data_IF_283058954867
#
_entry.id   IF_283058954867
#
_cell.length_a   1.000
_cell.length_b   1.000
_cell.length_c   1.000
_cell.angle_alpha   90.00
_cell.angle_beta   90.00
_cell.angle_gamma   90.00
#
_symmetry.space_group_name_H-M   'P 1'
#
loop_
_entity.id
_entity.type
_entity.pdbx_description
1 polymer ?
#
# COMPACT_ATOMS: atom_id res chain seq x y z
N UNK A 1 27.52 -0.33 -10.58
CA UNK A 1 26.07 -0.91 -10.69
C UNK A 1 24.82 0.33 -10.17
N UNK A 2 23.61 0.70 -10.92
CA UNK A 2 22.97 1.28 -10.38
C UNK A 2 22.72 1.63 -8.67
N UNK A 3 22.49 2.92 -8.29
CA UNK A 3 22.89 2.70 -6.70
C UNK A 3 20.77 2.66 -7.00
N UNK A 4 20.71 1.46 -5.83
CA UNK A 4 19.46 1.39 -5.84
C UNK A 4 19.15 2.13 -4.51
N UNK A 5 19.88 2.20 -3.56
CA UNK A 5 19.83 2.66 -2.48
C UNK A 5 19.68 4.58 -2.29
N UNK A 6 19.34 4.87 -1.15
CA UNK A 6 18.86 6.48 -0.49
C UNK A 6 20.20 7.09 -0.78
N UNK A 7 19.72 8.37 -1.48
CA UNK A 7 21.22 9.48 -1.73
C UNK A 7 21.51 9.57 -0.54
N UNK A 8 22.54 10.40 -0.25
CA UNK A 8 23.41 10.31 1.10
C UNK A 8 22.48 11.60 1.71
N UNK A 9 22.03 12.40 1.19
CA UNK A 9 20.72 13.22 2.17
C UNK A 9 19.88 12.34 2.63
N UNK A 10 19.22 11.16 2.20
CA UNK A 10 18.17 10.71 2.37
C UNK A 10 19.01 9.77 3.66
N UNK A 11 19.73 8.97 3.60
CA UNK A 11 20.63 8.85 4.69
C UNK A 11 20.52 9.16 5.90
N UNK A 12 21.24 10.38 5.64
CA UNK A 12 21.20 11.84 7.14
C UNK A 12 20.05 12.36 7.42
N UNK A 13 18.90 12.12 6.97
CA UNK A 13 17.67 12.58 7.06
C UNK A 13 16.85 11.45 8.22
N UNK A 14 17.00 10.00 6.96
CA UNK A 14 15.86 9.16 7.63
C UNK A 14 17.00 7.86 7.74
N UNK A 15 17.90 7.49 7.68
CA UNK A 15 18.62 6.48 7.80
C UNK A 15 20.07 6.45 9.06
N UNK A 16 20.75 7.51 9.61
CA UNK A 16 21.62 7.86 10.38
C UNK A 16 21.61 7.19 11.80
N UNK A 17 20.68 6.85 11.95
CA UNK A 17 20.15 5.87 13.77
C UNK A 17 20.30 4.40 13.96
N UNK A 18 20.37 3.91 12.69
CA UNK A 18 19.18 2.09 13.22
C UNK A 18 21.07 1.49 12.67
N UNK A 19 21.58 0.20 13.84
CA UNK A 19 22.04 -0.57 13.74
C UNK A 19 21.52 -1.60 12.68
N UNK A 20 22.38 -2.85 12.50
CA UNK A 20 22.03 -3.77 11.41
C UNK A 20 21.21 -4.43 12.29
N UNK A 21 20.64 -4.83 13.17
CA UNK A 21 19.87 -5.19 14.25
C UNK A 21 18.40 -4.97 13.64
N UNK A 22 18.28 -3.22 13.74
CA UNK A 22 17.34 -2.53 13.78
C UNK A 22 16.64 -1.96 12.34
N UNK A 23 18.02 -2.63 11.61
CA UNK A 23 17.65 -2.15 10.01
C UNK A 23 17.05 -3.62 9.43
N UNK A 24 17.53 -5.20 10.13
CA UNK A 24 17.08 -6.18 9.75
C UNK A 24 15.53 -6.09 10.71
N UNK A 25 14.95 -5.67 11.76
CA UNK A 25 13.76 -5.85 12.36
C UNK A 25 12.90 -4.64 11.11
N UNK A 26 13.26 -3.63 11.05
CA UNK A 26 12.45 -2.72 9.57
C UNK A 26 12.36 -3.78 8.64
N UNK A 27 13.16 -4.42 7.95
CA UNK A 27 12.72 -4.89 6.83
C UNK A 27 12.07 -6.42 7.10
N UNK A 28 12.14 -6.76 7.99
CA UNK A 28 10.52 -7.87 8.83
C UNK A 28 9.51 -6.98 9.04
N UNK A 29 9.25 -6.25 9.42
CA UNK A 29 8.17 -5.18 9.64
C UNK A 29 7.58 -4.77 8.12
N UNK A 30 8.24 -4.50 7.58
CA UNK A 30 7.64 -3.78 5.77
C UNK A 30 7.70 -5.35 5.12
N UNK A 31 7.47 -6.47 5.24
CA UNK A 31 8.01 -7.41 4.49
C UNK A 31 6.42 -7.85 4.19
N UNK A 32 5.12 -7.86 5.02
CA UNK A 32 4.09 -7.67 4.52
C UNK A 32 3.66 -6.84 2.90
N UNK A 33 4.35 -6.19 2.83
CA UNK A 33 4.33 -5.15 1.35
C UNK A 33 4.60 -6.34 -0.27
N UNK A 34 5.77 -7.12 0.68
CA UNK A 34 5.66 -8.20 -0.59
C UNK A 34 4.33 -9.07 -0.87
N UNK A 35 4.13 -9.18 0.07
CA UNK A 35 2.68 -10.46 -0.32
C UNK A 35 1.68 -9.38 -0.92
N UNK A 36 1.37 -8.17 -0.49
CA UNK A 36 0.55 -7.25 -0.93
C UNK A 36 0.41 -7.08 -2.62
N UNK A 37 1.89 -7.11 -2.85
CA UNK A 37 2.83 -6.74 -4.45
C UNK A 37 2.69 -7.67 -5.35
N UNK A 38 2.84 -9.10 -4.70
CA UNK A 38 2.61 -10.44 -5.19
C UNK A 38 0.93 -10.87 -5.26
N UNK A 39 0.53 -10.26 -4.38
CA UNK A 39 -1.08 -10.62 -4.80
C UNK A 39 -1.96 -9.88 -6.19
N UNK A 40 -1.61 -8.35 -5.79
CA UNK A 40 -1.97 -7.37 -6.98
C UNK A 40 -1.09 -7.60 -8.35
N UNK A 41 -0.23 -8.06 -8.46
CA UNK A 41 0.38 -8.13 -9.69
C UNK A 41 -0.17 -9.47 -10.64
N UNK A 42 -0.55 -10.45 -9.60
CA UNK A 42 -0.95 -11.75 -9.65
C UNK A 42 -2.74 -11.80 -10.38
N UNK A 43 -3.61 -11.07 -9.46
CA UNK A 43 -4.75 -10.56 -9.53
C UNK A 43 -5.27 -10.51 -10.91
N UNK A 44 -6.14 -10.92 -11.64
CA UNK A 44 -6.92 -10.42 -13.02
C UNK A 44 -7.99 -9.83 -12.79
N UNK A 45 -9.09 -9.79 -11.77
CA UNK A 45 -9.93 -9.21 -11.83
C UNK A 45 -9.74 -7.62 -11.10
N UNK A 46 -10.16 -6.27 -11.64
CA UNK A 46 -9.78 -5.32 -11.31
C UNK A 46 -10.30 -4.50 -9.59
N UNK A 47 -11.19 -5.17 -9.36
CA UNK A 47 -12.36 -5.03 -8.59
C UNK A 47 -11.17 -5.57 -7.15
N UNK A 48 -10.93 -7.36 -7.15
CA UNK A 48 -10.03 -7.64 -6.37
C UNK A 48 -8.49 -6.84 -5.95
N UNK A 49 -7.63 -6.43 -7.46
CA UNK A 49 -6.98 -5.40 -7.23
C UNK A 49 -7.22 -4.29 -6.66
N UNK A 50 -8.46 -3.52 -6.67
CA UNK A 50 -8.60 -2.21 -5.59
C UNK A 50 -8.75 -2.55 -4.10
N UNK A 51 -9.24 -4.13 -3.86
CA UNK A 51 -9.48 -4.89 -2.59
C UNK A 51 -8.27 -4.88 -1.94
N UNK A 52 -7.14 -5.46 -2.64
CA UNK A 52 -5.69 -5.48 -2.39
C UNK A 52 -4.90 -4.31 -2.16
N UNK A 53 -5.56 -2.97 -2.95
CA UNK A 53 -4.79 -2.12 -2.55
C UNK A 53 -5.52 -1.40 -1.25
N UNK A 54 -6.26 -1.54 -1.03
CA UNK A 54 -7.13 -0.85 0.35
C UNK A 54 -6.73 -1.58 1.54
N UNK A 55 -6.41 -2.83 1.71
CA UNK A 55 -5.66 -3.96 2.69
C UNK A 55 -4.60 -3.28 2.24
N UNK A 56 -3.68 -3.15 1.49
CA UNK A 56 -2.03 -3.23 2.03
C UNK A 56 -1.73 -1.37 2.27
N UNK A 57 -3.19 -0.09 2.05
CA UNK A 57 -3.59 0.85 2.46
C UNK A 57 -3.79 0.74 3.99
N UNK A 58 -4.66 -0.02 4.45
CA UNK A 58 -5.01 0.02 5.66
C UNK A 58 -3.50 -0.32 7.04
N UNK A 59 -3.42 -1.61 5.93
CA UNK A 59 -2.04 -2.09 6.74
C UNK A 59 -1.20 -1.21 7.22
N UNK A 60 -1.24 -0.06 5.97
CA UNK A 60 0.23 0.88 5.77
C UNK A 60 -0.35 1.73 6.79
N UNK A 61 -1.31 2.43 6.99
CA UNK A 61 -1.74 3.25 8.31
C UNK A 61 -1.60 2.41 9.48
N UNK A 62 -1.78 1.74 9.54
CA UNK A 62 -1.74 0.91 11.34
C UNK A 62 -0.39 1.58 11.19
N UNK A 63 0.34 1.66 10.84
CA UNK A 63 1.69 1.34 10.83
C UNK A 63 2.23 3.15 11.36
N UNK A 64 1.52 3.94 10.94
CA UNK A 64 1.81 5.60 11.26
C UNK A 64 0.91 5.93 12.68
N UNK A 65 1.25 6.84 13.74
CA UNK A 65 0.68 6.99 14.68
C UNK A 65 -0.87 8.04 14.62
N UNK A 66 -0.98 8.60 13.48
CA UNK A 66 -1.74 9.00 12.75
C UNK A 66 -3.06 8.38 12.94
N UNK A 67 -4.06 8.16 13.93
CA UNK A 67 -5.21 7.42 14.41
C UNK A 67 -6.40 8.18 13.29
N UNK A 68 -6.04 8.99 12.76
CA UNK A 68 -7.26 10.01 11.92
C UNK A 68 -7.28 9.03 10.44
N UNK A 69 -6.47 9.15 10.40
CA UNK A 69 -5.53 8.06 8.92
C UNK A 69 -5.85 7.17 8.88
N UNK A 70 -5.86 6.23 9.78
CA UNK A 70 -6.41 4.55 10.24
C UNK A 70 -7.42 4.36 10.01
N UNK A 71 -8.36 5.47 10.70
CA UNK A 71 -9.63 5.08 10.47
C UNK A 71 -10.41 5.30 9.09
N UNK A 72 -9.72 6.60 8.50
CA UNK A 72 -10.29 6.93 6.97
C UNK A 72 -10.01 5.64 6.22
N UNK A 73 -8.61 5.20 6.38
CA UNK A 73 -8.03 4.20 5.49
C UNK A 73 -9.36 2.96 5.54
N UNK A 74 -9.73 2.50 6.59
CA UNK A 74 -10.33 1.78 7.24
C UNK A 74 -11.79 1.42 6.69
N UNK A 75 -12.40 2.88 6.69
CA UNK A 75 -13.85 3.21 6.73
C UNK A 75 -13.87 2.97 4.94
N UNK A 76 -12.94 3.51 4.13
CA UNK A 76 -12.70 3.41 2.60
C UNK A 76 -12.53 1.92 1.98
N UNK A 77 -11.97 1.63 2.77
CA UNK A 77 -11.91 -0.24 2.59
C UNK A 77 -13.09 -1.08 2.60
N UNK A 78 -13.97 -0.74 3.63
CA UNK A 78 -15.45 -1.08 4.20
C UNK A 78 -16.44 -0.79 3.07
N UNK A 79 -16.02 0.58 2.89
CA UNK A 79 -16.78 0.97 1.57
C UNK A 79 -16.70 0.38 0.28
N UNK A 80 -15.15 0.58 -0.19
CA UNK A 80 -14.93 -0.45 -1.29
C UNK A 80 -15.67 -1.93 -1.30
N UNK A 81 -15.20 -2.26 -0.40
CA UNK A 81 -15.95 -3.74 -0.06
C UNK A 81 -17.07 -4.10 -0.10
N UNK A 82 -18.09 -3.50 -0.22
CA UNK A 82 -19.41 -3.25 -0.39
C UNK A 82 -20.21 -3.97 -2.07
N UNK A 83 -21.23 -4.29 -2.62
CA UNK A 83 -21.46 -4.65 -3.47
C UNK A 83 -21.91 -3.24 -4.69
N UNK A 84 -22.05 -1.98 -3.37
CA UNK A 84 -22.21 -0.91 -4.31
C UNK A 84 -20.63 -0.08 -4.47
N UNK A 85 -19.67 -0.31 -3.59
CA UNK A 85 -18.82 0.04 -3.91
C UNK A 85 -17.79 -0.75 -5.19
N UNK A 86 -18.07 -2.02 -4.79
CA UNK A 86 -17.70 -2.58 -6.13
C UNK A 86 -18.13 -2.07 -7.55
N UNK A 87 -19.55 -2.17 -7.71
CA UNK A 87 -20.24 -1.12 -8.84
C UNK A 87 -19.68 0.24 -9.43
N UNK A 88 -19.40 1.29 -8.23
CA UNK A 88 -18.57 1.93 -8.11
C UNK A 88 -16.58 2.09 -9.00
N UNK A 89 -16.33 1.25 -8.48
CA UNK A 89 -15.02 0.64 -9.12
C UNK A 89 -15.37 0.39 -10.22
N UNK A 90 -16.00 -0.72 -10.68
CA UNK A 90 -16.17 -1.12 -11.98
C UNK A 90 -16.47 -0.03 -12.95
N UNK A 91 -17.55 0.63 -13.10
CA UNK A 91 -17.64 2.03 -13.38
C UNK A 91 -16.64 3.02 -13.58
N UNK A 92 -15.52 3.14 -12.61
CA UNK A 92 -14.96 4.00 -12.57
C UNK A 92 -13.58 3.89 -13.83
N UNK A 93 -13.39 2.06 -13.47
CA UNK A 93 -12.65 1.76 -14.47
C UNK A 93 -12.78 1.73 -15.81
N UNK A 94 -14.22 1.57 -16.31
CA UNK A 94 -14.95 1.23 -17.51
C UNK A 94 -14.69 2.60 -18.21
N UNK A 95 -14.87 3.75 -17.67
CA UNK A 95 -14.54 5.08 -17.79
C UNK A 95 -13.40 5.34 -18.18
N UNK A 96 -12.56 5.56 -17.38
CA UNK A 96 -10.42 5.47 -17.91
C UNK A 96 -10.06 4.35 -18.65
N UNK A 97 -10.55 3.02 -19.02
CA UNK A 97 -10.87 2.60 -20.59
C UNK A 97 -11.40 2.95 -21.57
N UNK A 98 -12.27 3.84 -21.42
CA UNK A 98 -13.10 4.30 -22.55
C UNK A 98 -12.79 6.08 -22.75
N UNK A 99 -11.15 5.72 -21.88
CA UNK A 99 -10.96 7.80 -22.05
C UNK A 99 -9.37 7.20 -22.89
N UNK A 100 -9.08 6.28 -22.72
CA UNK A 100 -7.56 5.55 -23.01
C UNK A 100 -7.44 5.64 -24.70
#
# INVERSE_FOLDING_TARGET
MPAYEATPAELEQYGAGLNIWQQIALLQAWSPLIGYGQRLVNESDPYKKSIIVAEAAEWLASKTDAKADDQLVRLLGDIIRTPQGEAVVRWALLQVEAVR
#
